data_IF_852350158883
#
_entry.id   IF_852350158883
#
_cell.length_a   1.000
_cell.length_b   1.000
_cell.length_c   1.000
_cell.angle_alpha   90.00
_cell.angle_beta   90.00
_cell.angle_gamma   90.00
#
_symmetry.space_group_name_H-M   'P 1'
#
loop_
_entity.id
_entity.type
_entity.pdbx_description
1 polymer ?
#
# COMPACT_ATOMS: atom_id res chain seq x y z
N UNK A 1 9.84 0.96 24.03
CA UNK A 1 8.95 0.08 23.38
C UNK A 1 7.89 0.18 22.67
N UNK A 2 7.53 0.28 21.01
CA UNK A 2 6.44 0.49 20.44
C UNK A 2 5.14 0.00 21.20
N UNK A 3 4.05 0.56 21.11
CA UNK A 3 2.98 -0.18 21.28
C UNK A 3 2.29 -1.18 20.53
N UNK A 4 1.89 -2.01 20.67
CA UNK A 4 1.47 -2.85 19.60
C UNK A 4 0.59 -2.51 18.44
N UNK A 5 -0.34 -1.48 19.02
CA UNK A 5 -1.17 -0.55 17.97
C UNK A 5 -0.56 0.37 17.02
N UNK A 6 0.51 0.94 17.86
CA UNK A 6 1.69 1.89 16.47
C UNK A 6 2.48 1.15 15.75
N UNK A 7 3.07 -0.28 16.35
CA UNK A 7 4.02 -0.99 15.58
C UNK A 7 3.07 -1.39 13.95
N UNK A 8 1.92 -1.75 14.57
CA UNK A 8 0.77 -2.41 13.40
C UNK A 8 0.54 -1.25 12.46
N UNK A 9 0.07 0.21 13.03
CA UNK A 9 0.04 1.26 11.95
C UNK A 9 1.38 1.65 11.13
N UNK A 10 2.31 1.68 11.57
CA UNK A 10 3.60 1.86 11.15
C UNK A 10 3.79 0.71 9.94
N UNK A 11 3.76 -0.27 10.13
CA UNK A 11 4.00 -1.53 9.17
C UNK A 11 2.60 -1.12 7.92
N UNK A 12 1.46 -0.79 8.47
CA UNK A 12 0.57 -0.16 7.39
C UNK A 12 0.92 0.47 6.15
N UNK A 13 1.63 1.61 7.21
CA UNK A 13 2.18 2.95 6.34
C UNK A 13 3.33 2.44 5.25
N UNK A 14 3.97 2.02 5.82
CA UNK A 14 5.08 1.29 4.99
C UNK A 14 5.21 0.51 3.24
N UNK A 15 3.74 -0.41 3.78
CA UNK A 15 3.14 -1.03 2.40
C UNK A 15 2.94 -0.40 1.74
N UNK A 16 2.10 0.87 2.16
CA UNK A 16 1.01 1.67 1.67
C UNK A 16 2.16 2.24 0.57
N UNK A 17 3.49 3.05 1.21
CA UNK A 17 4.52 3.82 0.45
C UNK A 17 5.05 2.73 -0.80
N UNK A 18 5.02 1.41 -0.05
CA UNK A 18 5.93 0.75 -0.99
C UNK A 18 5.33 0.33 -2.28
N UNK A 19 4.13 -0.45 -1.98
CA UNK A 19 3.07 -1.19 -2.90
C UNK A 19 2.78 0.46 -3.96
N UNK A 20 2.12 1.44 -3.54
CA UNK A 20 1.87 2.60 -4.21
C UNK A 20 3.04 3.12 -5.07
N UNK A 21 4.24 3.28 -4.29
CA UNK A 21 5.23 3.79 -5.28
C UNK A 21 6.47 2.80 -5.79
N UNK A 22 5.84 1.63 -5.71
CA UNK A 22 6.24 0.21 -7.00
C UNK A 22 5.29 0.64 -7.94
N UNK A 23 3.95 0.36 -7.99
CA UNK A 23 2.44 0.80 -8.91
C UNK A 23 2.88 1.84 -9.57
N UNK A 24 3.72 2.97 -9.03
CA UNK A 24 3.55 4.35 -9.97
C UNK A 24 4.96 4.27 -10.59
N UNK A 25 6.22 3.61 -10.29
CA UNK A 25 7.45 3.52 -10.82
C UNK A 25 7.34 2.69 -11.77
N UNK A 26 6.23 1.40 -11.97
CA UNK A 26 6.15 0.35 -12.96
C UNK A 26 5.52 1.26 -13.90
N UNK A 27 4.28 2.09 -13.80
CA UNK A 27 3.52 2.84 -14.88
C UNK A 27 4.52 3.44 -15.40
N UNK A 28 5.28 4.04 -14.97
CA UNK A 28 5.84 5.07 -15.39
C UNK A 28 7.61 4.50 -16.11
N UNK A 29 7.56 3.62 -16.14
CA UNK A 29 9.15 2.31 -16.52
C UNK A 29 7.89 1.42 -18.04
N UNK A 30 7.85 1.90 -19.05
CA UNK A 30 7.63 1.44 -20.09
C UNK A 30 8.56 0.27 -20.58
N UNK A 31 8.14 -0.97 -19.89
CA UNK A 31 9.20 -2.31 -20.02
C UNK A 31 9.03 -2.89 -21.32
N UNK A 32 10.06 -3.58 -21.65
CA UNK A 32 9.47 -4.21 -22.99
C UNK A 32 8.84 -5.37 -22.82
N UNK A 33 8.58 -6.02 -21.67
CA UNK A 33 7.26 -7.14 -21.50
C UNK A 33 5.75 -6.18 -21.31
N UNK A 34 5.26 -5.67 -22.01
CA UNK A 34 3.99 -4.27 -21.51
C UNK A 34 3.02 -4.90 -20.71
N UNK A 35 2.24 -6.19 -20.93
CA UNK A 35 1.33 -6.99 -20.24
C UNK A 35 1.42 -6.72 -18.55
N UNK A 36 2.05 -7.95 -19.06
CA UNK A 36 2.01 -8.05 -17.04
C UNK A 36 2.57 -7.14 -16.68
N UNK A 37 3.80 -6.51 -17.13
CA UNK A 37 4.41 -5.29 -16.21
C UNK A 37 3.13 -4.13 -16.10
N UNK A 38 2.36 -3.60 -16.94
CA UNK A 38 1.19 -2.97 -16.26
C UNK A 38 0.50 -3.50 -15.81
N UNK A 39 0.08 -4.95 -15.55
CA UNK A 39 -1.16 -5.73 -14.94
C UNK A 39 -0.60 -5.65 -13.50
N UNK A 40 0.83 -5.92 -13.19
CA UNK A 40 1.60 -5.57 -12.03
C UNK A 40 1.60 -4.42 -11.08
N UNK A 41 2.06 -3.03 -12.08
CA UNK A 41 1.75 -1.94 -11.84
C UNK A 41 0.21 -1.32 -11.17
N UNK A 42 -1.22 -1.45 -11.85
CA UNK A 42 -2.11 -2.06 -11.99
C UNK A 42 -2.65 -1.91 -10.17
N UNK A 43 -1.90 -3.44 -10.16
CA UNK A 43 -2.74 -3.96 -9.15
C UNK A 43 -1.68 -3.46 -8.33
N UNK A 44 -0.44 -2.79 -8.15
CA UNK A 44 0.59 -2.17 -7.11
C UNK A 44 -0.82 -0.95 -6.49
N UNK A 45 -0.87 -0.49 -7.50
CA UNK A 45 -1.84 1.18 -7.12
C UNK A 45 -2.93 0.58 -6.48
N UNK A 46 -4.26 -0.75 -6.97
CA UNK A 46 -5.04 -1.35 -6.48
C UNK A 46 -4.87 -1.60 -5.05
N UNK A 47 -4.00 -2.07 -4.85
CA UNK A 47 -3.31 -2.57 -2.96
C UNK A 47 -3.34 -1.47 -2.64
N UNK A 48 -2.29 -0.42 -2.81
CA UNK A 48 -2.26 0.71 -1.79
C UNK A 48 -2.99 1.43 -1.96
N UNK A 49 -4.42 1.66 -2.39
CA UNK A 49 -5.51 1.84 -1.95
C UNK A 49 -6.50 0.84 -0.98
N UNK A 50 -5.94 0.23 -1.48
CA UNK A 50 -7.12 -1.05 -0.72
C UNK A 50 -6.77 -1.19 0.75
N UNK A 51 -4.94 -1.02 0.99
CA UNK A 51 -4.45 -0.86 2.37
C UNK A 51 -4.84 0.48 2.88
N UNK A 52 -4.82 1.67 2.27
CA UNK A 52 -5.08 3.13 2.54
C UNK A 52 -6.51 3.20 3.30
N UNK A 53 -7.29 2.00 2.55
CA UNK A 53 -8.55 2.07 3.07
C UNK A 53 -8.96 1.41 4.86
N UNK A 54 -8.13 0.47 4.47
CA UNK A 54 -7.53 -0.43 5.96
C UNK A 54 -6.89 0.31 6.95
N UNK A 55 -5.99 1.31 6.57
CA UNK A 55 -5.38 2.23 7.61
C UNK A 55 -6.79 2.79 8.44
N UNK A 56 -7.42 3.51 7.66
CA UNK A 56 -8.38 4.22 8.23
C UNK A 56 -9.38 3.40 9.12
N UNK A 57 -9.42 2.21 8.62
CA UNK A 57 -10.51 1.42 9.34
C UNK A 57 -10.00 1.16 10.77
N UNK A 58 -8.16 0.81 10.54
CA UNK A 58 -7.84 0.20 11.83
C UNK A 58 -7.41 1.21 12.54
N UNK A 59 -7.45 2.77 12.56
CA UNK A 59 -7.33 3.69 12.84
C UNK A 59 -8.36 4.18 13.61
N UNK A 60 -9.94 4.11 13.20
CA UNK A 60 -11.22 4.09 13.73
C UNK A 60 -11.14 3.48 14.84
N UNK A 61 -11.19 2.02 14.62
CA UNK A 61 -11.05 0.87 15.41
C UNK A 61 -10.03 1.00 17.16
N UNK A 62 -9.13 1.76 16.42
CA UNK A 62 -8.41 2.00 17.61
C UNK A 62 -8.45 3.53 18.79
N UNK A 63 -9.39 3.99 18.17
CA UNK A 63 -10.18 5.42 18.68
C UNK A 63 -11.39 4.45 19.80
N UNK A 64 -11.92 3.89 18.56
CA UNK A 64 -12.84 3.40 19.63
C UNK A 64 -13.03 2.42 20.73
N UNK A 65 -11.89 1.59 21.14
CA UNK A 65 -11.06 0.77 21.82
C UNK A 65 -9.85 1.35 22.84
#
# INVERSE_FOLDING_TARGET
MLSLKSFHIFFIVISIIVTAGYGVWQLQTLTVNSGFSTALGVLGILLGIGLTIYLQKVIRKFKTL
#
